data_IF_082995507011
#
_entry.id   IF_082995507011
#
_cell.length_a   1.000
_cell.length_b   1.000
_cell.length_c   1.000
_cell.angle_alpha   90.00
_cell.angle_beta   90.00
_cell.angle_gamma   90.00
#
_symmetry.space_group_name_H-M   'P 1'
#
loop_
_entity.id
_entity.type
_entity.pdbx_description
1 polymer ?
#
# COMPACT_ATOMS: atom_id res chain seq x y z
N UNK A 1 21.72 -5.22 -1.37
CA UNK A 1 20.27 -4.21 -0.55
C UNK A 1 19.45 -5.41 -0.66
N UNK A 2 18.58 -5.44 0.43
CA UNK A 2 18.11 -6.02 1.47
C UNK A 2 16.03 -5.51 0.19
N UNK A 3 15.44 -5.75 -0.90
CA UNK A 3 14.59 -5.53 -1.03
C UNK A 3 13.39 -6.07 -0.39
N UNK A 4 12.46 -5.69 -0.15
CA UNK A 4 11.86 -6.34 0.72
C UNK A 4 10.76 -7.02 -0.40
N UNK A 5 10.77 -8.19 0.18
CA UNK A 5 9.68 -9.05 -0.42
C UNK A 5 8.23 -8.69 -0.43
N UNK A 6 6.81 -9.49 -1.94
CA UNK A 6 5.86 -8.60 -1.65
C UNK A 6 4.83 -8.86 -0.62
N UNK A 7 5.40 -9.88 0.05
CA UNK A 7 4.83 -10.17 1.86
C UNK A 7 5.26 -9.22 2.67
N UNK A 8 6.57 -8.92 2.44
CA UNK A 8 6.66 -7.66 3.64
C UNK A 8 6.07 -6.32 3.69
N UNK A 9 5.67 -6.20 1.96
CA UNK A 9 5.46 -4.57 1.26
C UNK A 9 3.84 -5.08 2.02
N UNK A 10 3.07 -5.79 1.61
CA UNK A 10 1.66 -6.72 1.86
C UNK A 10 1.43 -6.00 3.65
N UNK A 11 2.61 -6.77 4.58
CA UNK A 11 2.30 -6.99 5.76
C UNK A 11 2.44 -5.89 6.46
N UNK A 12 3.52 -4.77 5.65
CA UNK A 12 3.98 -3.62 6.35
C UNK A 12 2.62 -2.45 5.75
N UNK A 13 1.85 -2.83 4.48
CA UNK A 13 0.67 -2.06 4.17
C UNK A 13 -0.44 -2.06 4.74
N UNK A 14 -0.57 -3.51 5.30
CA UNK A 14 -1.75 -3.93 5.99
C UNK A 14 -1.94 -3.29 7.16
N UNK A 15 -0.55 -3.09 7.90
CA UNK A 15 -0.76 -2.99 9.13
C UNK A 15 -0.86 -1.19 9.35
N UNK A 16 -0.19 -0.35 7.60
CA UNK A 16 -0.72 0.72 8.00
C UNK A 16 -2.37 1.02 7.46
N UNK A 17 -2.56 0.34 6.79
CA UNK A 17 -4.65 0.31 6.92
C UNK A 17 -5.30 -0.17 8.19
N UNK A 18 -4.58 -0.95 8.56
CA UNK A 18 -5.33 -1.55 9.99
C UNK A 18 -5.18 -0.26 11.08
N UNK A 19 -3.65 0.46 10.80
CA UNK A 19 -3.84 1.65 12.04
C UNK A 19 -4.94 3.07 11.56
N UNK A 20 -4.55 3.15 10.09
CA UNK A 20 -5.26 4.35 9.77
C UNK A 20 -7.31 4.29 9.31
N UNK A 21 -7.03 3.10 8.89
CA UNK A 21 -8.62 2.56 8.44
C UNK A 21 -9.26 2.06 9.56
N UNK A 22 -8.43 1.07 10.23
CA UNK A 22 -9.18 0.15 10.74
C UNK A 22 -9.52 -1.07 10.15
N UNK A 23 -9.05 -1.53 9.09
CA UNK A 23 -9.31 -2.41 8.53
C UNK A 23 -8.39 -3.51 8.90
N UNK A 24 -8.70 -5.01 9.28
CA UNK A 24 -8.19 -6.32 9.13
C UNK A 24 -7.25 -6.51 8.17
N UNK A 25 -5.77 -6.93 8.63
CA UNK A 25 -4.71 -7.59 7.86
C UNK A 25 -5.04 -8.49 7.10
N UNK A 26 -5.96 -9.44 7.49
CA UNK A 26 -6.57 -10.45 7.12
C UNK A 26 -7.32 -10.05 5.63
N UNK A 27 -8.15 -8.99 5.30
CA UNK A 27 -8.67 -8.82 4.50
C UNK A 27 -7.85 -7.82 3.57
N UNK A 28 -7.01 -7.51 4.08
CA UNK A 28 -5.88 -6.93 2.77
C UNK A 28 -5.60 -7.98 1.99
N UNK A 29 -5.62 -8.34 0.74
CA UNK A 29 -5.59 -9.30 0.18
C UNK A 29 -5.03 -8.53 -1.34
N UNK A 30 -3.72 -9.12 -1.89
CA UNK A 30 -3.19 -8.45 -3.48
C UNK A 30 -4.35 -8.33 -4.13
N UNK A 31 -5.48 -9.16 -4.47
CA UNK A 31 -6.17 -9.17 -5.40
C UNK A 31 -7.44 -8.14 -5.11
N UNK A 32 -7.80 -7.48 -3.65
CA UNK A 32 -8.41 -6.22 -3.25
C UNK A 32 -8.00 -5.18 -4.19
N UNK A 33 -9.56 -4.01 -4.07
CA UNK A 33 -8.65 -2.94 -4.57
C UNK A 33 -9.22 -1.72 -2.87
N UNK A 34 -8.29 -1.41 -2.92
CA UNK A 34 -8.51 -0.40 -1.73
C UNK A 34 -9.63 0.33 -1.91
N UNK A 35 -10.11 0.81 -2.77
CA UNK A 35 -11.30 2.07 -2.95
C UNK A 35 -12.42 1.03 -3.00
N UNK A 36 -13.12 0.25 -4.28
CA UNK A 36 -14.14 -0.56 -4.64
C UNK A 36 -14.30 -1.41 -3.46
N UNK A 37 -12.99 -2.39 -3.13
CA UNK A 37 -13.44 -3.40 -1.96
C UNK A 37 -13.37 -3.33 -1.04
N UNK A 38 -11.75 -2.56 0.18
CA UNK A 38 -11.73 -2.12 1.10
C UNK A 38 -12.51 -0.72 1.71
N UNK A 39 -13.24 -0.09 0.66
CA UNK A 39 -13.93 0.70 1.13
C UNK A 39 -13.27 2.51 1.95
N UNK A 40 -11.96 2.22 1.08
CA UNK A 40 -10.60 2.97 1.31
C UNK A 40 -11.06 4.52 0.84
N UNK A 41 -11.35 5.55 1.72
CA UNK A 41 -11.62 6.71 1.00
C UNK A 41 -10.20 7.43 0.35
N UNK A 42 -10.38 8.17 -0.67
CA UNK A 42 -9.45 9.20 -1.40
C UNK A 42 -7.85 9.75 -0.40
N UNK A 43 -8.83 10.42 0.75
CA UNK A 43 -7.89 11.12 1.39
C UNK A 43 -7.01 9.79 2.74
N UNK A 44 -7.73 8.88 3.05
CA UNK A 44 -7.21 7.60 3.64
C UNK A 44 -5.89 7.59 2.80
N UNK A 45 -6.07 6.75 1.73
CA UNK A 45 -5.27 6.23 0.68
C UNK A 45 -4.07 7.32 0.49
N UNK A 46 -4.17 8.71 0.76
CA UNK A 46 -3.11 9.47 0.64
C UNK A 46 -1.99 9.46 1.66
N UNK A 47 -3.01 9.02 3.27
CA UNK A 47 -2.45 9.17 4.78
C UNK A 47 -1.42 7.60 4.42
N UNK A 48 -2.01 6.53 3.71
CA UNK A 48 -1.57 5.41 3.64
C UNK A 48 -0.33 5.01 2.94
N UNK A 49 -0.42 5.82 1.71
CA UNK A 49 1.10 6.07 0.79
C UNK A 49 1.77 6.87 1.62
N UNK A 50 1.43 8.13 2.47
CA UNK A 50 2.45 8.99 3.41
C UNK A 50 3.40 7.98 4.17
N UNK A 51 2.84 6.99 4.53
CA UNK A 51 2.92 6.35 5.87
C UNK A 51 3.96 4.96 5.34
N UNK A 52 3.35 4.36 4.11
CA UNK A 52 4.53 3.20 3.64
C UNK A 52 5.55 4.19 3.05
N UNK A 53 5.42 5.66 2.47
CA UNK A 53 6.56 5.57 1.69
C UNK A 53 7.73 5.89 2.46
N UNK A 54 7.40 6.48 4.20
CA UNK A 54 8.42 6.72 5.45
C UNK A 54 8.54 5.01 5.55
N UNK A 55 7.76 4.58 5.97
CA UNK A 55 8.28 3.29 6.33
C UNK A 55 8.95 2.69 5.08
N UNK A 56 8.71 1.88 4.41
CA UNK A 56 9.47 1.04 3.11
C UNK A 56 10.62 2.53 2.51
N UNK A 57 10.99 3.59 2.86
CA UNK A 57 11.68 4.80 2.34
C UNK A 57 11.70 4.79 0.83
N UNK A 58 10.45 4.54 0.62
CA UNK A 58 10.79 5.01 -1.34
C UNK A 58 9.03 6.28 -1.16
N UNK A 59 9.18 6.63 -2.75
CA UNK A 59 8.77 7.65 -2.83
C UNK A 59 7.82 7.53 -4.10
N UNK A 60 6.35 7.67 -3.59
CA UNK A 60 5.31 7.42 -4.60
C UNK A 60 4.90 8.32 -4.98
N UNK A 61 4.70 8.77 -6.54
CA UNK A 61 4.09 10.21 -6.97
C UNK A 61 2.45 10.06 -6.95
N UNK A 62 2.08 11.48 -6.77
CA UNK A 62 0.40 11.69 -6.69
C UNK A 62 0.42 10.54 -7.72
N UNK A 63 0.17 10.72 -9.21
CA UNK A 63 0.31 10.38 -10.37
C UNK A 63 0.15 8.49 -10.46
N UNK A 64 1.14 8.55 -10.05
CA UNK A 64 1.12 6.64 -9.70
C UNK A 64 -0.22 6.29 -8.41
N UNK A 65 0.09 6.92 -7.55
CA UNK A 65 -0.90 6.31 -6.19
C UNK A 65 -2.33 6.76 -7.05
N UNK A 66 -2.81 7.53 -7.67
CA UNK A 66 -3.95 7.48 -8.69
C UNK A 66 -3.87 6.28 -9.79
N UNK A 67 -2.93 5.57 -10.02
CA UNK A 67 -2.83 4.73 -10.94
C UNK A 67 -3.07 3.15 -10.22
N UNK A 68 -2.74 3.05 -9.01
CA UNK A 68 -2.57 2.41 -7.99
C UNK A 68 -4.11 2.11 -7.23
N UNK A 69 -4.67 1.03 -7.91
CA UNK A 69 -6.04 0.58 -7.66
C UNK A 69 -6.11 -0.89 -6.65
N UNK A 70 -5.28 -1.42 -6.57
CA UNK A 70 -5.55 -2.71 -5.85
C UNK A 70 -3.80 -2.72 -5.27
N UNK A 71 -4.30 -3.37 -4.22
CA UNK A 71 -3.19 -4.00 -3.13
C UNK A 71 -2.14 -4.27 -3.79
N UNK A 72 -2.13 -5.09 -4.97
CA UNK A 72 -0.74 -5.78 -5.93
C UNK A 72 0.20 -4.74 -6.52
N UNK A 73 -1.00 -3.85 -6.85
CA UNK A 73 -0.17 -2.35 -7.88
C UNK A 73 0.81 -1.86 -6.93
N UNK A 74 0.03 -1.59 -5.70
CA UNK A 74 1.22 -1.05 -4.54
C UNK A 74 2.61 -1.75 -4.51
N UNK A 75 2.20 -2.84 -4.26
CA UNK A 75 3.04 -4.06 -3.83
C UNK A 75 4.51 -3.68 -5.05
N UNK A 76 3.68 -4.38 -5.84
CA UNK A 76 4.96 -4.44 -7.54
C UNK A 76 5.52 -2.84 -7.61
N UNK A 77 4.61 -1.79 -7.68
CA UNK A 77 5.29 -0.42 -7.48
C UNK A 77 6.48 -0.17 -6.45
N UNK A 78 5.94 -0.54 -4.72
CA UNK A 78 7.36 -0.42 -4.14
C UNK A 78 8.42 -1.16 -4.38
N UNK A 79 8.05 -2.52 -4.62
CA UNK A 79 9.42 -3.52 -4.77
C UNK A 79 10.07 -3.27 -6.35
N UNK A 80 9.47 -2.49 -7.34
CA UNK A 80 10.01 -1.69 -8.36
C UNK A 80 11.40 -0.89 -8.19
N UNK A 81 10.30 0.34 -6.71
CA UNK A 81 11.19 1.56 -6.52
C UNK A 81 12.66 0.71 -5.66
N UNK A 82 12.18 0.15 -5.25
CA UNK A 82 13.36 -0.63 -3.76
C UNK A 82 14.47 -1.50 -5.31
N UNK A 83 14.72 -1.49 -6.17
CA UNK A 83 15.23 -2.92 -7.27
C UNK A 83 16.65 -1.80 -7.11
#
# INVERSE_FOLDING_TARGET
MKVATEQEILDGLAEIIDEIVGIDKSEVTPEKNFIDDLDIDSLSMVEIAVAAQDKFGVEIPDDELRNLKTVKDVINFVQNLQS
#
